data_IF_071589478769
#
_entry.id   IF_071589478769
#
_cell.length_a   1.000
_cell.length_b   1.000
_cell.length_c   1.000
_cell.angle_alpha   90.00
_cell.angle_beta   90.00
_cell.angle_gamma   90.00
#
_symmetry.space_group_name_H-M   'P 1'
#
loop_
_entity.id
_entity.type
_entity.pdbx_description
1 polymer ?
#
# COMPACT_ATOMS: atom_id res chain seq x y z
N UNK A 1 16.96 -1.29 -18.42
CA UNK A 1 17.30 0.14 -17.49
C UNK A 1 16.17 -0.23 -16.88
N UNK A 2 16.30 0.28 -15.63
CA UNK A 2 15.45 0.57 -14.89
C UNK A 2 16.00 1.91 -13.88
N UNK A 3 15.17 2.62 -13.45
CA UNK A 3 15.31 3.83 -11.83
C UNK A 3 14.38 4.01 -11.49
N UNK A 4 14.56 3.64 -10.00
CA UNK A 4 14.08 3.71 -8.79
C UNK A 4 13.58 5.21 -8.61
N UNK A 5 12.55 6.17 -8.75
CA UNK A 5 12.24 7.02 -8.32
C UNK A 5 12.28 8.05 -6.47
N UNK A 6 12.75 8.72 -6.66
CA UNK A 6 12.87 8.91 -5.19
C UNK A 6 11.58 9.31 -4.74
N UNK A 7 11.97 9.43 -2.82
CA UNK A 7 10.04 10.37 -2.45
C UNK A 7 9.54 11.60 -3.40
N UNK A 8 8.82 11.68 -3.19
CA UNK A 8 8.17 13.00 -3.71
C UNK A 8 6.49 13.40 -3.25
N UNK A 9 6.55 14.22 -3.35
CA UNK A 9 4.91 14.88 -3.05
C UNK A 9 3.42 14.24 -4.45
N UNK A 10 2.53 14.18 -4.02
CA UNK A 10 1.84 13.64 -5.15
C UNK A 10 1.08 14.81 -5.93
N UNK A 11 1.52 14.03 -7.67
CA UNK A 11 1.13 15.14 -8.74
C UNK A 11 2.02 14.81 -9.45
N UNK A 12 1.86 15.12 -11.00
CA UNK A 12 2.66 15.29 -12.15
C UNK A 12 3.89 15.48 -12.34
N UNK A 13 4.89 14.73 -12.83
CA UNK A 13 6.59 15.29 -12.97
C UNK A 13 6.59 14.91 -13.97
N UNK A 14 7.74 15.70 -14.77
CA UNK A 14 8.97 15.82 -16.35
C UNK A 14 9.72 14.90 -15.97
N UNK A 15 9.90 13.80 -16.77
CA UNK A 15 11.08 13.33 -16.73
C UNK A 15 11.60 13.66 -17.75
N UNK A 16 13.43 13.89 -17.11
CA UNK A 16 14.26 14.39 -17.97
C UNK A 16 15.28 13.01 -18.08
N UNK A 17 15.13 12.88 -19.33
CA UNK A 17 16.94 11.74 -19.55
C UNK A 17 18.00 12.65 -20.61
N UNK A 18 18.80 12.41 -19.54
CA UNK A 18 20.83 12.94 -19.95
C UNK A 18 21.25 11.84 -20.54
N UNK A 19 21.93 12.17 -21.42
CA UNK A 19 22.69 11.54 -21.35
C UNK A 19 24.63 11.83 -21.01
N UNK A 20 25.42 10.96 -21.19
CA UNK A 20 26.50 11.77 -20.42
C UNK A 20 27.55 12.47 -21.30
N UNK A 21 27.82 12.91 -23.00
CA UNK A 21 27.21 13.98 -23.64
C UNK A 21 26.73 15.08 -23.69
N UNK A 22 26.03 14.89 -22.35
CA UNK A 22 24.86 16.29 -22.16
C UNK A 22 23.82 16.66 -22.37
N UNK A 23 23.45 15.92 -23.71
CA UNK A 23 22.18 15.59 -24.21
C UNK A 23 21.06 15.90 -23.19
N UNK A 24 19.69 16.55 -23.50
CA UNK A 24 19.01 15.88 -22.66
C UNK A 24 17.54 16.19 -22.90
N UNK A 25 16.44 14.82 -22.57
CA UNK A 25 15.10 14.97 -23.73
C UNK A 25 14.32 15.37 -22.34
N UNK A 26 13.39 15.93 -22.31
CA UNK A 26 12.57 16.40 -21.21
C UNK A 26 10.82 15.51 -21.96
N UNK A 27 10.07 14.76 -21.02
CA UNK A 27 8.70 14.38 -21.32
C UNK A 27 7.98 15.51 -20.16
N UNK A 28 7.11 16.32 -20.66
CA UNK A 28 6.29 17.13 -19.45
C UNK A 28 5.06 15.94 -19.29
N UNK A 29 5.02 16.02 -17.83
CA UNK A 29 3.43 15.00 -16.87
C UNK A 29 4.00 13.86 -17.29
N UNK A 30 4.78 13.39 -17.14
CA UNK A 30 4.82 11.57 -17.79
C UNK A 30 5.33 10.62 -16.48
N UNK A 31 5.40 11.03 -15.51
CA UNK A 31 5.05 10.02 -14.34
C UNK A 31 4.35 10.85 -12.97
N UNK A 32 3.29 10.43 -12.92
CA UNK A 32 2.52 10.54 -11.39
C UNK A 32 2.86 9.92 -10.21
N UNK A 33 3.45 10.26 -9.37
CA UNK A 33 3.31 10.15 -7.95
C UNK A 33 1.96 9.95 -7.35
N UNK A 34 1.20 8.93 -6.89
CA UNK A 34 0.10 8.35 -6.08
C UNK A 34 0.68 8.84 -4.82
N UNK A 35 -0.61 9.81 -4.02
CA UNK A 35 -0.72 9.57 -2.52
C UNK A 35 -0.98 8.14 -2.39
N UNK A 36 -0.55 7.35 -0.91
CA UNK A 36 -0.68 6.28 -0.40
C UNK A 36 -2.39 6.27 0.31
N UNK A 37 -3.27 5.89 -0.24
CA UNK A 37 -4.48 5.87 0.53
C UNK A 37 -5.15 4.26 0.84
N UNK A 38 -6.09 4.17 1.75
CA UNK A 38 -6.73 3.16 1.87
C UNK A 38 -8.17 3.35 2.23
N UNK A 39 -8.53 2.76 1.35
CA UNK A 39 -10.00 2.91 0.41
C UNK A 39 -10.98 2.19 1.40
N UNK A 40 -11.14 0.48 1.41
CA UNK A 40 -11.90 -0.16 1.90
C UNK A 40 -11.29 -1.31 2.20
N UNK A 41 -11.92 -2.29 3.38
CA UNK A 41 -10.92 -4.29 3.85
C UNK A 41 -12.49 -4.47 3.10
N UNK A 42 -12.03 -5.84 1.91
CA UNK A 42 -13.32 -6.60 2.37
C UNK A 42 -12.64 -8.58 1.90
N UNK A 43 -13.31 -8.88 2.44
CA UNK A 43 -14.43 -8.83 3.46
C UNK A 43 -14.25 -8.30 4.34
N UNK A 44 -15.30 -7.83 4.86
CA UNK A 44 -15.41 -6.71 6.48
C UNK A 44 -15.48 -7.85 7.87
N UNK A 45 -15.28 -9.19 7.45
CA UNK A 45 -15.16 -10.31 9.21
C UNK A 45 -14.61 -11.24 7.97
N UNK A 46 -14.01 -11.54 9.18
CA UNK A 46 -12.78 -12.49 9.21
C UNK A 46 -13.18 -13.19 10.71
N UNK A 47 -12.51 -14.68 10.67
CA UNK A 47 -12.44 -15.90 12.15
C UNK A 47 -11.56 -15.46 12.85
N UNK A 48 -11.67 -15.54 13.91
CA UNK A 48 -10.86 -15.40 14.93
C UNK A 48 -9.62 -16.80 15.37
N UNK A 49 -10.02 -17.68 14.37
CA UNK A 49 -9.06 -18.41 13.98
C UNK A 49 -7.77 -17.73 12.89
N UNK A 50 -8.30 -16.56 12.22
CA UNK A 50 -7.36 -15.91 11.61
C UNK A 50 -6.90 -17.07 9.95
N UNK A 51 -5.87 -16.98 8.46
CA UNK A 51 -6.24 -17.44 7.73
C UNK A 51 -7.10 -16.98 6.57
N UNK A 52 -8.13 -16.26 7.27
CA UNK A 52 -8.90 -15.65 6.08
C UNK A 52 -8.33 -14.72 5.44
N UNK A 53 -8.72 -14.61 3.95
CA UNK A 53 -8.21 -13.88 2.52
C UNK A 53 -8.96 -12.36 2.91
N UNK A 54 -8.46 -11.54 2.94
CA UNK A 54 -8.85 -10.14 3.04
C UNK A 54 -8.11 -9.36 1.67
N UNK A 55 -9.04 -8.38 1.46
CA UNK A 55 -8.49 -7.48 0.31
C UNK A 55 -8.34 -5.55 0.41
N UNK A 56 -7.33 -5.56 0.07
CA UNK A 56 -7.33 -3.80 0.75
C UNK A 56 -7.43 -3.32 -0.61
N UNK A 57 -8.45 -2.50 -0.61
CA UNK A 57 -8.75 -1.28 -1.94
C UNK A 57 -8.10 0.65 -1.78
N UNK A 58 -6.84 1.13 -2.33
CA UNK A 58 -6.29 1.72 -1.72
C UNK A 58 -5.88 2.41 -3.30
N UNK A 59 -4.61 3.20 -3.30
CA UNK A 59 -3.91 3.80 -3.74
C UNK A 59 -2.45 3.82 -3.56
N UNK A 60 -1.59 4.31 -4.80
CA UNK A 60 -0.07 4.84 -3.84
C UNK A 60 0.18 2.84 -3.45
N UNK A 61 -0.07 1.82 -3.72
CA UNK A 61 0.64 0.38 -3.06
C UNK A 61 1.83 0.12 -4.11
N UNK A 62 3.21 0.46 -3.49
CA UNK A 62 4.13 0.46 -4.10
C UNK A 62 5.06 -1.36 -3.45
N UNK A 63 4.56 -1.90 -4.15
CA UNK A 63 5.49 -3.67 -4.04
C UNK A 63 6.78 -3.90 -3.51
N UNK A 64 7.18 -4.67 -2.72
CA UNK A 64 8.55 -3.92 -1.99
C UNK A 64 8.32 -2.84 -0.81
N UNK A 65 7.58 -2.04 -1.04
CA UNK A 65 7.52 -0.71 -0.32
C UNK A 65 6.33 -0.47 0.72
N UNK A 66 5.31 -1.57 1.24
CA UNK A 66 4.60 -1.85 1.62
C UNK A 66 4.62 -2.38 2.79
N UNK A 67 4.13 -2.16 4.12
CA UNK A 67 3.86 -2.81 5.02
C UNK A 67 2.28 -2.59 5.71
N UNK A 68 1.70 -4.00 5.94
CA UNK A 68 0.42 -4.25 6.44
C UNK A 68 0.42 -4.21 7.94
N UNK A 69 -0.32 -3.77 8.67
CA UNK A 69 -1.29 -4.18 9.81
C UNK A 69 -2.37 -4.25 10.19
N UNK A 70 -2.92 -5.34 10.99
CA UNK A 70 -4.38 -5.45 11.46
C UNK A 70 -3.96 -5.31 13.19
N UNK A 71 -5.01 -4.20 14.26
CA UNK A 71 -4.64 -3.73 15.12
C UNK A 71 -3.53 -3.78 16.05
N UNK A 72 -2.60 -2.85 14.78
CA UNK A 72 -0.93 -2.81 15.06
C UNK A 72 -0.44 -3.89 15.12
N UNK A 73 -0.93 -5.08 14.83
CA UNK A 73 0.22 -6.47 14.68
C UNK A 73 0.88 -6.18 12.99
N UNK A 74 2.03 -6.35 12.45
CA UNK A 74 2.44 -6.66 11.57
C UNK A 74 1.90 -7.82 10.66
N UNK A 75 1.47 -7.57 9.77
CA UNK A 75 0.93 -8.92 8.75
C UNK A 75 2.31 -9.31 8.16
N UNK A 76 2.85 -10.60 8.34
CA UNK A 76 3.93 -11.32 7.45
C UNK A 76 3.26 -11.76 6.32
N UNK A 77 2.24 -12.27 6.08
CA UNK A 77 1.33 -12.97 4.57
C UNK A 77 0.60 -12.17 3.85
N UNK A 78 1.11 -11.29 3.09
CA UNK A 78 0.87 -10.61 2.26
C UNK A 78 1.09 -10.08 0.84
N UNK A 79 0.48 -9.73 -0.03
CA UNK A 79 0.99 -9.98 -1.73
C UNK A 79 0.15 -8.45 -2.34
N UNK A 80 1.78 -7.44 -2.90
CA UNK A 80 0.66 -6.19 -3.50
C UNK A 80 0.61 -6.82 -4.82
N UNK A 81 -0.97 -7.26 -4.97
CA UNK A 81 -1.48 -7.11 -6.32
C UNK A 81 -1.50 -6.31 -7.42
N UNK A 82 -1.46 -5.00 -7.07
CA UNK A 82 -0.97 -4.06 -7.76
C UNK A 82 -1.26 -2.59 -7.09
N UNK A 83 -1.10 -1.49 -8.07
CA UNK A 83 -1.44 -0.31 -6.98
C UNK A 83 -2.38 0.17 -6.44
N UNK A 84 -3.50 -0.70 -6.48
CA UNK A 84 -4.86 -0.15 -5.86
C UNK A 84 -5.18 -1.43 -5.12
N UNK A 85 -4.46 -2.52 -4.83
CA UNK A 85 -5.27 -4.00 -4.73
C UNK A 85 -3.75 -4.92 -3.73
N UNK A 86 -4.17 -5.04 -2.60
CA UNK A 86 -3.50 -5.86 -1.26
C UNK A 86 -4.11 -6.91 -1.58
N UNK A 87 -3.62 -8.19 -1.15
CA UNK A 87 -4.31 -9.50 -0.34
C UNK A 87 -3.68 -9.56 1.01
N UNK A 88 -4.52 -9.76 1.56
CA UNK A 88 -3.73 -10.39 2.86
C UNK A 88 -3.90 -11.48 3.81
N UNK A 89 -3.44 -12.11 4.48
CA UNK A 89 -3.85 -13.40 5.33
C UNK A 89 -3.97 -13.00 6.59
N UNK A 90 -5.56 -13.01 7.33
CA UNK A 90 -5.08 -12.49 8.51
C UNK A 90 -4.57 -13.34 9.81
N UNK A 91 -4.07 -13.11 10.87
CA UNK A 91 -3.57 -13.85 12.34
C UNK A 91 -4.60 -14.10 13.04
N UNK A 92 -4.65 -15.30 13.71
CA UNK A 92 -5.87 -15.71 14.93
C UNK A 92 -5.66 -13.94 15.75
N UNK A 93 -7.04 -14.03 16.15
CA UNK A 93 -7.16 -12.57 16.74
C UNK A 93 -8.49 -12.61 17.72
N UNK A 94 -8.27 -12.05 19.01
CA UNK A 94 -9.99 -12.11 19.39
C UNK A 94 -10.80 -11.60 18.65
N UNK A 95 -12.18 -12.11 18.93
CA UNK A 95 -13.28 -11.38 18.66
C UNK A 95 -13.52 -9.79 19.08
N UNK A 96 -13.53 -9.08 18.04
CA UNK A 96 -13.66 -7.21 17.81
C UNK A 96 -13.57 -6.95 16.64
N UNK A 97 -13.84 -5.54 16.58
CA UNK A 97 -13.86 -4.58 15.82
C UNK A 97 -12.25 -3.98 15.55
N UNK A 98 -11.59 -3.85 14.69
CA UNK A 98 -10.14 -3.64 14.35
C UNK A 98 -9.62 -2.29 13.10
N UNK A 99 -8.34 -1.63 13.23
CA UNK A 99 -8.46 -0.93 12.58
C UNK A 99 -7.52 -1.75 11.43
N UNK A 100 -7.09 -1.57 10.39
CA UNK A 100 -6.32 -1.79 9.49
C UNK A 100 -5.73 -0.58 8.97
N UNK A 101 -4.42 -0.69 8.91
CA UNK A 101 -3.34 0.16 8.15
C UNK A 101 -2.53 -0.03 7.10
N UNK A 102 -1.69 0.52 6.43
CA UNK A 102 -0.68 0.63 5.27
C UNK A 102 0.25 1.28 5.48
N UNK A 103 1.29 0.76 5.91
CA UNK A 103 2.57 1.61 5.66
C UNK A 103 3.62 2.38 4.98
N UNK A 104 3.73 2.67 4.23
CA UNK A 104 4.56 2.68 2.67
C UNK A 104 6.39 2.88 3.26
N UNK A 105 7.10 1.77 3.48
CA UNK A 105 8.27 2.12 4.08
C UNK A 105 9.23 3.06 3.20
N UNK A 106 8.77 3.15 2.03
CA UNK A 106 10.22 4.17 1.27
C UNK A 106 9.99 5.83 1.89
N UNK A 107 8.70 6.03 2.06
CA UNK A 107 8.45 7.49 2.57
C UNK A 107 8.04 7.74 3.72
N UNK A 108 7.62 6.57 4.84
CA UNK A 108 6.79 6.66 6.05
C UNK A 108 6.06 7.12 5.89
N UNK A 109 4.99 7.39 5.19
CA UNK A 109 3.54 7.64 5.01
C UNK A 109 2.59 6.18 5.34
N UNK A 110 1.75 7.31 6.53
CA UNK A 110 0.97 5.78 7.20
C UNK A 110 -0.58 6.15 6.54
N UNK A 111 -1.31 5.13 6.21
CA UNK A 111 -3.03 5.55 6.18
C UNK A 111 -3.48 4.20 7.04
N UNK A 112 -4.58 4.57 8.08
CA UNK A 112 -5.39 3.62 8.86
C UNK A 112 -7.02 3.85 8.45
N UNK A 113 -7.71 2.96 8.29
CA UNK A 113 -8.89 2.88 8.53
C UNK A 113 -9.54 2.12 10.17
N UNK A 114 -9.97 2.89 10.81
CA UNK A 114 -10.17 2.45 11.89
C UNK A 114 -11.54 1.90 11.83
N UNK A 115 -11.74 0.67 12.87
CA UNK A 115 -13.02 -0.51 12.97
C UNK A 115 -13.08 -1.10 11.24
N UNK A 116 -11.79 -1.37 10.78
CA UNK A 116 -11.83 -1.52 9.17
C UNK A 116 -12.70 -3.44 8.99
N UNK A 117 -12.25 -4.26 10.20
CA UNK A 117 -12.46 -5.44 9.98
C UNK A 117 -13.20 -5.88 11.41
N UNK A 118 -14.09 -6.43 11.41
CA UNK A 118 -14.82 -8.00 12.34
C UNK A 118 -13.98 -9.02 12.56
N UNK A 119 -13.36 -9.39 13.30
CA UNK A 119 -13.15 -10.20 13.98
C UNK A 119 -14.35 -11.06 14.32
N UNK A 120 -14.68 -12.47 13.84
CA UNK A 120 -16.19 -13.35 14.52
C UNK A 120 -15.74 -14.33 15.26
N UNK A 121 -16.41 -15.38 15.81
CA UNK A 121 -16.71 -16.79 15.92
C UNK A 121 -16.83 -17.53 14.34
#
# INVERSE_FOLDING_TARGET
MTVDTPPHAMGAVDVEVRTADGNSSRMPDAFVFEALALHRVWPVQAGVDGLDRIYLHGTGFRDGHVSVHIDNVSMAQFEVLSPSLIAVFTQAHAQGQVAVSVTDTGTLGVVRLPNALQFVP
#
